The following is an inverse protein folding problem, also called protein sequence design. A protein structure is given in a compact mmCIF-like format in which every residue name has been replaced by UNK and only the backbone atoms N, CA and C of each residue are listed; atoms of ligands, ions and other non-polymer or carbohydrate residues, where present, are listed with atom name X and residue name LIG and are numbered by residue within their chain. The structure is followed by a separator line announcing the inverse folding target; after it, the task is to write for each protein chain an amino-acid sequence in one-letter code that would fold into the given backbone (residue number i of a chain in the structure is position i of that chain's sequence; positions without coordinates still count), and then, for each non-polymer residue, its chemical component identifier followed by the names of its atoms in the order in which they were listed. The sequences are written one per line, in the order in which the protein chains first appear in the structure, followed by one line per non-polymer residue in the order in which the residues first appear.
data_IF_100661763554
#
_entry.id   IF_100661763554
#
_cell.length_a   1.000
_cell.length_b   1.000
_cell.length_c   1.000
_cell.angle_alpha   90.00
_cell.angle_beta   90.00
_cell.angle_gamma   90.00
#
_symmetry.space_group_name_H-M   'P 1'
#
loop_
_entity.id
_entity.type
_entity.pdbx_description
1 polymer ?
#
# COMPACT_ATOMS: atom_id res chain seq x y z
N UNK A 1 -20.69 2.60 63.02
CA UNK A 1 -19.41 3.33 62.37
C UNK A 1 -18.53 2.51 61.63
N UNK A 2 -19.39 2.11 60.84
CA UNK A 2 -19.96 2.41 59.06
C UNK A 2 -19.32 3.55 58.86
N UNK A 3 -19.04 3.64 57.58
CA UNK A 3 -18.75 4.81 56.83
C UNK A 3 -17.52 5.22 57.15
N UNK A 4 -16.43 4.72 56.75
CA UNK A 4 -15.25 5.50 56.48
C UNK A 4 -13.90 4.27 55.52
N UNK A 5 -14.66 3.14 55.09
CA UNK A 5 -13.66 2.44 54.66
C UNK A 5 -14.19 2.08 52.92
N UNK A 6 -14.68 2.96 52.45
CA UNK A 6 -15.37 2.61 50.74
C UNK A 6 -15.22 3.63 49.83
N UNK A 7 -14.89 4.64 50.26
CA UNK A 7 -14.08 5.97 49.30
C UNK A 7 -13.08 5.62 48.86
N UNK A 8 -11.70 4.58 49.42
CA UNK A 8 -10.31 4.64 48.83
C UNK A 8 -10.23 3.62 47.71
N UNK A 9 -11.07 2.57 47.71
CA UNK A 9 -11.05 1.33 46.66
C UNK A 9 -11.68 2.06 45.30
N UNK A 10 -12.70 2.75 45.33
CA UNK A 10 -13.59 3.62 44.28
C UNK A 10 -12.95 4.40 43.07
N UNK A 11 -11.64 5.16 44.16
CA UNK A 11 -10.32 6.51 43.42
C UNK A 11 -9.83 5.63 42.75
N UNK A 12 -9.08 4.52 43.10
CA UNK A 12 -8.39 3.88 42.51
C UNK A 12 -8.25 2.41 41.28
N UNK A 13 -9.79 2.71 41.21
CA UNK A 13 -10.63 2.26 39.88
C UNK A 13 -10.69 2.89 39.04
N UNK A 14 -11.51 4.30 39.58
CA UNK A 14 -11.62 5.16 38.45
C UNK A 14 -10.55 6.21 37.89
N UNK A 15 -9.38 5.34 38.31
CA UNK A 15 -7.90 5.43 37.62
C UNK A 15 -7.84 4.54 36.52
N UNK A 16 -8.37 3.77 36.30
CA UNK A 16 -8.50 2.71 34.83
C UNK A 16 -9.84 2.99 33.63
N UNK A 17 -10.15 4.93 33.71
CA UNK A 17 -10.31 4.84 32.72
C UNK A 17 -9.36 4.73 31.87
N UNK A 18 -9.50 3.88 31.11
CA UNK A 18 -9.56 3.49 29.13
C UNK A 18 -8.92 4.83 28.87
N UNK A 19 -7.10 5.11 29.01
CA UNK A 19 -6.49 6.02 28.22
C UNK A 19 -6.41 5.39 27.38
N UNK A 20 -7.15 5.17 26.54
CA UNK A 20 -7.38 5.21 24.68
C UNK A 20 -6.65 6.64 24.55
N UNK A 21 -5.41 6.31 24.76
CA UNK A 21 -4.44 7.79 24.50
C UNK A 21 -4.31 7.33 23.25
N UNK A 22 -5.25 7.61 21.94
CA UNK A 22 -4.92 7.62 20.13
C UNK A 22 -4.02 7.96 20.14
N UNK A 23 -3.10 7.06 19.66
CA UNK A 23 -1.24 7.77 19.61
C UNK A 23 -1.71 8.16 18.54
N UNK A 24 -1.49 9.35 17.83
CA UNK A 24 -1.71 9.90 16.89
C UNK A 24 -0.33 10.41 15.98
N UNK A 25 -0.13 10.48 15.06
CA UNK A 25 0.92 11.68 14.47
C UNK A 25 -0.07 13.57 14.08
N UNK A 26 0.85 13.85 15.27
CA UNK A 26 0.85 15.05 14.57
C UNK A 26 1.49 16.05 13.45
N UNK A 27 1.08 16.05 12.46
CA UNK A 27 1.87 16.38 11.40
C UNK A 27 1.93 18.42 11.59
N UNK A 28 0.74 19.03 12.09
CA UNK A 28 1.65 20.26 12.40
C UNK A 28 2.95 20.58 12.77
N UNK A 29 3.62 19.78 13.13
CA UNK A 29 4.77 19.85 14.09
C UNK A 29 5.96 19.72 12.74
N UNK A 30 5.54 19.34 11.56
CA UNK A 30 6.38 19.17 10.29
C UNK A 30 5.59 20.75 9.19
N UNK A 31 4.78 21.52 9.85
CA UNK A 31 4.31 22.83 9.54
C UNK A 31 3.22 22.52 8.43
N UNK A 32 2.61 21.39 8.66
CA UNK A 32 1.32 21.13 8.21
C UNK A 32 -0.34 21.82 8.61
N UNK A 33 -0.48 22.88 8.02
CA UNK A 33 -1.39 23.50 9.26
C UNK A 33 -2.67 23.83 7.88
N UNK A 34 -3.43 22.78 7.35
CA UNK A 34 -4.20 22.47 6.84
C UNK A 34 -4.88 20.90 6.36
N UNK A 35 -5.89 20.75 5.95
CA UNK A 35 -6.91 19.96 5.70
C UNK A 35 -5.62 18.73 4.84
N UNK A 36 -5.89 17.40 4.93
CA UNK A 36 -4.78 16.47 4.71
C UNK A 36 -5.60 15.44 4.67
N UNK A 37 -5.19 14.37 3.02
CA UNK A 37 -5.57 13.18 3.15
C UNK A 37 -4.32 11.96 3.34
N UNK A 38 -4.11 10.84 3.71
CA UNK A 38 -3.18 9.85 3.87
C UNK A 38 -3.68 9.07 2.40
N UNK A 39 -2.96 8.99 1.37
CA UNK A 39 -3.20 8.35 0.26
C UNK A 39 -2.42 6.67 0.49
N UNK A 40 -0.91 6.67 1.09
CA UNK A 40 -0.37 5.42 1.22
C UNK A 40 0.11 5.40 2.31
N UNK A 41 0.52 4.19 3.23
CA UNK A 41 1.33 4.72 4.57
C UNK A 41 2.02 2.94 4.25
N UNK A 42 3.35 3.35 4.28
CA UNK A 42 4.79 2.40 4.10
C UNK A 42 5.13 2.61 5.66
N UNK A 43 5.60 0.88 6.29
CA UNK A 43 6.74 0.96 7.49
C UNK A 43 7.73 0.58 7.22
N UNK A 44 8.66 0.42 8.05
CA UNK A 44 10.18 -0.27 7.82
C UNK A 44 10.44 0.23 9.38
N UNK A 45 10.54 -1.15 10.32
CA UNK A 45 10.24 -1.08 11.67
C UNK A 45 9.63 -0.01 12.81
N UNK A 46 10.47 0.69 12.77
CA UNK A 46 9.49 1.85 13.72
C UNK A 46 9.36 3.27 12.88
N UNK A 47 10.23 2.85 11.58
CA UNK A 47 9.92 4.48 10.57
C UNK A 47 8.31 4.02 9.83
N UNK A 48 7.70 5.16 9.44
CA UNK A 48 6.79 5.31 9.10
C UNK A 48 6.58 6.48 7.94
N UNK A 49 6.25 5.94 6.95
CA UNK A 49 6.42 6.92 5.19
C UNK A 49 4.82 7.07 5.20
N UNK A 50 4.28 8.70 5.11
CA UNK A 50 3.24 8.91 4.84
C UNK A 50 3.01 9.82 3.32
N UNK A 51 2.61 9.04 2.21
CA UNK A 51 1.84 9.66 1.43
C UNK A 51 0.66 10.67 1.40
N UNK A 52 0.69 12.05 1.66
CA UNK A 52 -0.19 12.91 1.97
C UNK A 52 -0.66 13.60 0.75
N UNK A 53 -2.03 14.21 0.37
CA UNK A 53 -2.29 15.01 -0.09
C UNK A 53 -3.23 16.20 0.72
N UNK A 54 -2.72 17.51 0.26
CA UNK A 54 -3.33 18.20 0.59
C UNK A 54 -4.06 19.08 -0.53
N UNK A 55 -5.34 19.90 0.69
CA UNK A 55 -6.21 21.06 -0.38
C UNK A 55 -5.23 21.80 -1.36
N UNK A 56 -4.47 22.31 -0.95
CA UNK A 56 -3.68 23.37 -1.45
C UNK A 56 -2.96 23.15 -2.75
N UNK A 57 -2.17 21.64 -2.33
CA UNK A 57 -1.07 21.24 -3.18
C UNK A 57 -0.21 21.84 -3.26
N UNK A 58 0.37 22.56 -2.27
CA UNK A 58 1.71 23.55 -2.23
C UNK A 58 2.43 22.83 -0.58
N UNK A 59 1.78 22.00 -0.29
CA UNK A 59 2.68 21.62 0.75
C UNK A 59 3.45 20.12 0.34
N UNK A 60 4.49 19.97 0.70
CA UNK A 60 5.42 18.23 1.11
C UNK A 60 4.30 17.10 0.98
N UNK A 61 4.82 16.44 -0.03
CA UNK A 61 3.77 15.16 0.30
C UNK A 61 4.12 13.98 0.63
N UNK A 62 5.55 13.82 0.87
CA UNK A 62 5.95 12.56 1.56
C UNK A 62 6.65 12.87 3.08
N UNK A 63 6.20 12.85 4.09
CA UNK A 63 6.18 12.76 5.60
C UNK A 63 7.37 11.46 6.00
N UNK A 64 8.32 11.37 6.49
CA UNK A 64 8.97 9.99 7.61
C UNK A 64 8.04 10.64 9.08
N UNK A 65 7.86 10.00 9.84
CA UNK A 65 7.60 9.71 10.93
C UNK A 65 7.81 8.13 11.69
N UNK A 66 7.73 8.16 12.68
CA UNK A 66 7.78 7.09 13.80
C UNK A 66 5.83 6.47 13.99
N UNK A 67 5.93 5.59 14.04
CA UNK A 67 4.70 4.83 14.58
C UNK A 67 4.74 5.30 16.20
N UNK A 68 3.01 5.86 16.31
CA UNK A 68 2.79 6.51 17.62
C UNK A 68 2.74 5.23 18.85
N UNK A 69 3.69 5.42 19.51
CA UNK A 69 4.05 4.43 20.68
C UNK A 69 3.32 5.18 21.93
N UNK A 70 3.04 4.28 22.49
CA UNK A 70 2.21 4.81 24.26
C UNK A 70 3.00 5.28 25.29
N UNK A 71 4.69 5.13 25.38
CA UNK A 71 5.48 5.57 26.03
C UNK A 71 6.45 6.29 25.65
N UNK A 72 6.72 8.03 26.05
CA UNK A 72 7.50 8.72 26.28
C UNK A 72 7.73 9.52 25.56
N UNK A 73 7.75 9.54 24.31
CA UNK A 73 8.45 10.52 23.13
C UNK A 73 6.95 10.33 21.51
N UNK A 74 5.65 11.55 21.54
CA UNK A 74 5.33 11.82 20.28
C UNK A 74 6.35 11.79 19.12
N UNK A 75 6.34 10.76 17.84
CA UNK A 75 7.01 10.95 17.08
C UNK A 75 6.78 12.36 16.37
N UNK A 76 8.20 12.99 16.01
CA UNK A 76 8.28 14.21 15.34
C UNK A 76 8.35 14.01 13.68
N UNK A 77 7.45 14.16 12.85
CA UNK A 77 7.38 13.82 11.53
C UNK A 77 8.07 15.23 11.18
N UNK A 78 8.60 14.61 9.66
CA UNK A 78 9.71 15.48 9.39
C UNK A 78 9.23 15.09 7.39
N UNK A 79 9.60 16.56 6.92
CA UNK A 79 9.41 16.51 5.39
C UNK A 79 10.48 15.61 4.46
N UNK A 80 9.86 14.07 4.05
CA UNK A 80 11.53 13.43 3.70
C UNK A 80 11.64 13.29 1.83
N UNK A 81 12.81 13.64 0.98
CA UNK A 81 14.08 13.53 2.37
C UNK A 81 14.06 14.75 2.67
N UNK A 82 13.36 15.93 1.51
CA UNK A 82 14.01 17.73 2.30
C UNK A 82 12.82 18.30 1.61
N UNK A 83 12.40 19.11 2.40
CA UNK A 83 11.20 20.02 1.83
C UNK A 83 11.74 20.82 0.47
N UNK A 84 13.09 21.06 0.06
CA UNK A 84 13.33 21.49 -1.18
C UNK A 84 13.13 20.40 -2.56
N UNK A 85 13.00 18.66 -2.33
CA UNK A 85 12.80 18.30 -3.05
C UNK A 85 11.08 17.86 -3.35
N UNK A 86 10.22 18.63 -3.00
CA UNK A 86 9.12 19.01 -3.44
C UNK A 86 8.95 19.99 -3.85
N UNK A 87 7.52 20.29 -4.77
CA UNK A 87 6.90 21.23 -5.64
C UNK A 87 6.19 22.00 -5.01
N UNK A 88 6.66 22.81 -3.60
CA UNK A 88 5.76 23.46 -3.21
C UNK A 88 5.07 24.94 -3.48
N UNK A 89 5.39 25.13 -5.06
CA UNK A 89 5.45 26.66 -5.47
C UNK A 89 3.94 26.24 -6.64
N UNK A 90 3.63 26.90 -7.03
CA UNK A 90 2.44 26.89 -7.87
C UNK A 90 2.90 26.61 -9.54
N UNK A 91 4.50 27.54 -9.96
CA UNK A 91 5.06 27.20 -10.43
C UNK A 91 5.66 25.31 -10.75
N UNK A 92 5.28 25.28 -12.13
CA UNK A 92 5.37 23.25 -11.92
C UNK A 92 7.14 23.34 -12.74
N UNK A 93 7.81 22.59 -11.19
CA UNK A 93 9.27 22.45 -11.59
C UNK A 93 9.29 20.59 -11.71
N UNK A 94 9.23 20.11 -12.85
CA UNK A 94 8.98 18.81 -13.11
C UNK A 94 10.30 17.86 -12.27
N UNK A 95 11.13 18.23 -12.07
CA UNK A 95 12.17 17.47 -11.32
C UNK A 95 12.44 16.87 -10.05
N UNK A 96 11.40 17.93 -9.84
CA UNK A 96 10.54 18.30 -7.84
C UNK A 96 9.70 17.05 -7.82
N UNK A 97 9.71 16.38 -6.52
CA UNK A 97 8.41 15.32 -6.72
C UNK A 97 6.65 16.57 -6.26
N UNK A 98 5.95 16.03 -7.34
CA UNK A 98 5.19 16.89 -7.50
C UNK A 98 3.93 16.23 -6.11
N UNK A 99 3.24 15.00 -6.21
CA UNK A 99 2.66 14.45 -5.41
C UNK A 99 2.86 12.66 -5.13
N UNK A 100 3.80 12.50 -4.31
CA UNK A 100 4.01 11.06 -4.02
C UNK A 100 2.68 10.26 -3.62
N UNK A 101 2.64 9.19 -4.39
CA UNK A 101 1.17 8.49 -3.95
C UNK A 101 1.17 7.15 -3.66
N UNK A 102 2.16 6.70 -3.84
CA UNK A 102 2.98 5.25 -2.95
C UNK A 102 4.40 5.06 -2.65
N UNK A 103 4.46 4.54 -1.58
CA UNK A 103 5.90 4.35 -1.03
C UNK A 103 6.40 2.97 -0.57
N UNK A 104 7.46 2.63 -0.79
CA UNK A 104 8.04 1.72 -0.34
C UNK A 104 9.33 0.96 0.34
N UNK A 105 9.71 0.61 1.26
CA UNK A 105 10.84 0.02 1.41
C UNK A 105 11.28 -1.42 0.97
N UNK A 106 12.43 -1.44 0.27
CA UNK A 106 12.86 -2.31 -0.12
C UNK A 106 13.73 -3.24 0.67
N UNK A 107 14.44 -4.49 0.71
CA UNK A 107 15.68 -5.15 1.60
C UNK A 107 16.79 -4.41 1.48
N UNK A 108 17.02 -3.35 0.68
CA UNK A 108 18.28 -3.23 0.55
C UNK A 108 18.06 -1.39 1.30
N UNK A 109 17.03 -1.21 2.08
CA UNK A 109 16.69 0.27 2.73
C UNK A 109 16.72 1.35 1.88
N UNK A 110 16.32 1.31 0.85
CA UNK A 110 15.95 2.00 0.09
C UNK A 110 14.49 2.24 -0.25
N UNK A 111 14.11 3.48 -0.14
CA UNK A 111 12.56 3.82 -0.38
C UNK A 111 12.51 3.91 -1.65
N UNK A 112 11.21 3.50 -2.42
CA UNK A 112 10.43 4.09 -3.77
C UNK A 112 9.77 4.83 -3.14
N UNK A 113 9.03 5.39 -4.44
CA UNK A 113 8.57 6.77 -4.63
C UNK A 113 7.92 6.67 -5.48
N UNK A 114 6.48 6.40 -5.87
CA UNK A 114 5.94 6.45 -7.32
C UNK A 114 5.53 8.06 -7.12
N UNK A 115 5.33 9.12 -7.83
CA UNK A 115 5.20 9.86 -8.11
C UNK A 115 4.33 10.62 -9.15
N UNK A 116 3.18 11.04 -9.02
CA UNK A 116 2.25 11.47 -10.21
C UNK A 116 2.49 13.21 -10.31
N UNK A 117 1.74 13.83 -11.05
CA UNK A 117 1.45 15.14 -10.94
C UNK A 117 -0.43 15.04 -10.85
N UNK A 118 -1.10 16.43 -9.46
CA UNK A 118 -2.14 16.06 -9.41
C UNK A 118 -3.10 16.13 -10.61
N UNK A 119 -3.03 16.66 -11.98
CA UNK A 119 -3.61 17.26 -13.14
C UNK A 119 -3.44 16.68 -14.32
N UNK A 120 -4.65 15.74 -15.15
CA UNK A 120 -4.47 15.22 -16.58
C UNK A 120 -3.97 16.01 -17.10
N UNK A 121 -3.91 17.77 -17.03
CA UNK A 121 -4.05 18.50 -18.26
C UNK A 121 -2.67 17.96 -19.16
N UNK A 122 -2.98 18.73 -20.32
CA UNK A 122 -1.84 18.73 -21.58
C UNK A 122 0.20 19.06 -20.98
N UNK A 123 -0.55 19.83 -19.44
CA UNK A 123 1.16 20.43 -19.36
C UNK A 123 1.41 19.89 -17.84
N UNK A 124 1.12 18.52 -17.55
CA UNK A 124 1.80 17.57 -16.21
C UNK A 124 2.51 17.19 -16.31
N UNK A 125 3.33 17.07 -15.30
CA UNK A 125 4.65 16.25 -14.93
C UNK A 125 4.11 14.99 -15.10
N UNK A 126 4.97 14.46 -15.99
CA UNK A 126 5.24 13.00 -16.31
C UNK A 126 5.25 11.56 -14.71
N UNK A 127 4.79 10.89 -14.80
CA UNK A 127 4.91 9.75 -13.61
C UNK A 127 6.05 9.31 -13.61
N UNK A 128 6.86 9.63 -12.25
CA UNK A 128 8.17 8.83 -12.17
C UNK A 128 8.16 8.00 -10.60
N UNK A 129 9.28 7.18 -11.05
CA UNK A 129 9.59 6.33 -9.58
C UNK A 129 10.84 6.88 -9.20
N UNK A 130 11.10 7.20 -8.24
CA UNK A 130 12.23 7.84 -7.79
C UNK A 130 12.41 6.55 -6.20
N UNK A 131 14.12 6.25 -6.31
CA UNK A 131 14.15 5.64 -4.92
C UNK A 131 15.49 6.03 -4.31
N UNK A 132 15.17 6.42 -3.39
CA UNK A 132 16.00 7.10 -2.21
C UNK A 132 16.79 6.00 -1.27
N UNK A 133 17.90 6.06 -1.00
CA UNK A 133 18.97 4.62 -0.43
C UNK A 133 19.48 5.59 1.21
N UNK A 134 18.96 4.91 2.21
CA UNK A 134 18.72 5.41 3.20
C UNK A 134 20.39 5.06 4.23
N UNK A 135 21.13 4.34 3.35
CA UNK A 135 22.17 3.95 3.77
C UNK A 135 23.43 5.09 3.54
N UNK A 136 23.06 5.60 2.27
CA UNK A 136 23.84 7.30 2.36
C UNK A 136 22.93 8.63 2.26
N UNK A 137 22.08 8.46 3.51
CA UNK A 137 21.23 9.89 4.30
C UNK A 137 19.99 10.35 3.60
N UNK A 138 19.51 8.85 2.49
CA UNK A 138 18.47 9.50 1.97
C UNK A 138 18.49 10.39 1.07
N UNK A 139 19.84 9.96 0.41
CA UNK A 139 19.98 10.28 -1.20
C UNK A 139 19.48 9.69 -2.44
N UNK A 140 18.92 10.42 -3.32
CA UNK A 140 18.53 10.13 -4.56
C UNK A 140 19.11 9.06 -5.71
N UNK A 141 19.23 7.95 -5.29
CA UNK A 141 19.81 7.44 -6.15
C UNK A 141 18.81 6.83 -7.72
N UNK A 142 18.12 6.67 -7.68
CA UNK A 142 17.46 6.11 -9.27
C UNK A 142 16.13 7.03 -9.34
N UNK A 143 16.22 7.78 -10.76
CA UNK A 143 15.18 8.29 -11.18
C UNK A 143 14.52 7.54 -12.39
N UNK A 144 13.14 6.87 -12.54
CA UNK A 144 12.61 6.55 -14.04
C UNK A 144 11.76 7.24 -14.18
N UNK A 145 11.82 7.10 -15.39
CA UNK A 145 10.49 7.98 -16.05
C UNK A 145 9.65 6.66 -16.29
N UNK A 146 8.32 7.01 -15.67
CA UNK A 146 7.22 5.78 -16.33
C UNK A 146 6.74 5.68 -17.51
N UNK A 147 6.68 7.34 -17.86
CA UNK A 147 5.57 7.83 -19.19
C UNK A 147 5.72 6.83 -19.97
N UNK A 148 7.21 6.87 -20.34
CA UNK A 148 7.55 5.96 -21.68
C UNK A 148 7.02 4.34 -21.73
N UNK A 149 6.24 4.19 -20.36
CA UNK A 149 6.05 2.40 -20.22
C UNK A 149 4.94 1.81 -20.17
N UNK A 150 4.14 2.81 -19.16
CA UNK A 150 2.84 2.73 -19.15
C UNK A 150 1.85 3.59 -19.35
N UNK A 151 2.30 4.98 -19.56
CA UNK A 151 0.99 6.01 -20.10
C UNK A 151 -0.17 6.11 -19.81
N UNK A 152 -0.22 6.06 -18.45
CA UNK A 152 -1.28 6.20 -17.43
C UNK A 152 -1.45 7.38 -16.88
N UNK A 153 -2.94 7.69 -16.56
CA UNK A 153 -3.32 8.61 -15.77
C UNK A 153 -3.29 8.38 -14.06
N UNK A 154 -3.27 9.24 -13.45
CA UNK A 154 -2.92 8.79 -11.52
C UNK A 154 -4.22 8.21 -11.54
N UNK A 155 -5.51 8.52 -11.42
CA UNK A 155 -6.98 7.54 -11.49
C UNK A 155 -6.78 5.84 -11.84
N UNK A 156 -5.48 5.88 -12.74
CA UNK A 156 -5.75 4.37 -13.64
C UNK A 156 -4.83 3.47 -13.44
N UNK A 157 -4.15 3.95 -12.03
CA UNK A 157 -2.74 3.52 -11.42
C UNK A 157 -3.46 2.90 -9.78
N UNK A 158 -3.76 0.78 -9.91
CA UNK A 158 -4.69 1.07 -8.56
C UNK A 158 -4.31 0.41 -7.10
N UNK A 159 -2.25 -0.40 -7.96
CA UNK A 159 -1.82 -0.62 -6.77
C UNK A 159 -0.11 -0.44 -7.43
N UNK A 160 0.63 -0.96 -6.67
CA UNK A 160 2.63 -0.70 -6.83
C UNK A 160 2.31 -1.77 -5.30
N UNK A 161 3.22 -2.91 -6.07
CA UNK A 161 4.07 -3.96 -5.03
C UNK A 161 5.40 -4.39 -5.37
N UNK A 162 6.15 -4.25 -4.38
CA UNK A 162 7.38 -4.84 -4.18
C UNK A 162 7.29 -6.21 -3.80
N UNK A 163 7.73 -6.97 -4.74
CA UNK A 163 8.20 -8.64 -4.72
C UNK A 163 8.52 -9.23 -5.93
N UNK A 164 8.16 -10.74 -5.36
CA UNK A 164 8.52 -11.62 -4.09
C UNK A 164 9.69 -10.92 -3.89
N UNK A 165 10.11 -11.19 -2.38
CA UNK A 165 11.27 -10.96 -2.00
C UNK A 165 12.11 -12.76 -1.86
N UNK A 166 13.02 -12.54 -3.00
CA UNK A 166 13.72 -14.30 -3.45
C UNK A 166 14.92 -14.43 -2.65
N UNK A 167 15.68 -15.69 -2.72
CA UNK A 167 16.68 -16.12 -2.34
C UNK A 167 17.27 -15.87 -1.02
N UNK A 168 18.56 -16.22 -0.79
CA UNK A 168 19.33 -15.90 1.07
C UNK A 168 19.07 -14.87 1.47
N UNK A 169 18.94 -13.69 0.74
CA UNK A 169 18.61 -12.17 1.70
C UNK A 169 17.13 -11.73 1.08
N UNK A 170 16.51 -12.21 0.67
CA UNK A 170 15.12 -12.19 0.51
C UNK A 170 14.99 -11.03 -0.92
N UNK A 171 15.98 -10.57 -0.95
CA UNK A 171 15.73 -9.42 -1.99
C UNK A 171 14.55 -9.24 -3.38
N UNK A 172 14.12 -8.27 -3.39
CA UNK A 172 12.50 -7.83 -4.24
C UNK A 172 13.81 -7.62 -5.40
N UNK A 173 13.31 -8.57 -6.63
CA UNK A 173 13.75 -8.55 -8.49
C UNK A 173 12.90 -7.29 -8.72
N UNK A 174 11.74 -6.95 -8.67
CA UNK A 174 10.64 -6.83 -9.22
C UNK A 174 9.41 -5.29 -7.94
N UNK A 175 8.95 -4.45 -9.26
CA UNK A 175 8.14 -3.92 -8.71
C UNK A 175 7.34 -4.15 -9.70
N UNK A 176 5.86 -4.27 -8.85
CA UNK A 176 4.72 -4.72 -10.07
C UNK A 176 4.07 -3.49 -9.95
N UNK A 177 2.85 -3.16 -11.03
CA UNK A 177 2.24 -1.90 -11.10
C UNK A 177 0.79 -2.57 -11.60
N UNK A 178 -0.28 -2.85 -11.10
CA UNK A 178 -1.51 -3.11 -11.33
C UNK A 178 -2.38 -1.19 -11.97
N UNK A 179 -2.71 -1.55 -13.28
CA UNK A 179 -3.33 -0.80 -14.16
C UNK A 179 -4.75 -1.23 -14.15
N UNK A 180 -5.59 0.19 -14.26
CA UNK A 180 -6.97 -0.20 -14.16
C UNK A 180 -7.79 -0.71 -15.62
N UNK A 181 -8.57 -1.86 -15.62
CA UNK A 181 -8.35 -2.44 -16.80
C UNK A 181 -7.50 -3.13 -18.08
N UNK A 182 -6.20 -3.38 -17.29
CA UNK A 182 -5.33 -3.84 -18.24
C UNK A 182 -5.67 -5.44 -17.88
N UNK A 183 -5.35 -6.40 -18.85
CA UNK A 183 -5.06 -7.32 -18.65
C UNK A 183 -3.62 -7.70 -18.64
N UNK A 184 -2.94 -6.74 -18.08
CA UNK A 184 -1.03 -7.41 -18.14
C UNK A 184 -0.49 -6.84 -16.38
N UNK A 185 0.43 -7.56 -16.25
CA UNK A 185 1.31 -7.33 -15.29
C UNK A 185 2.29 -6.51 -15.71
N UNK A 186 2.11 -5.26 -14.86
CA UNK A 186 3.43 -4.48 -15.19
C UNK A 186 4.59 -4.82 -14.69
N UNK A 187 5.63 -5.26 -15.07
CA UNK A 187 7.08 -5.07 -14.05
C UNK A 187 8.32 -4.35 -14.35
N UNK A 188 8.87 -3.46 -13.48
CA UNK A 188 10.20 -3.32 -13.24
C UNK A 188 11.13 -4.37 -12.68
N UNK A 189 12.10 -4.43 -13.46
CA UNK A 189 13.14 -5.42 -13.01
C UNK A 189 14.19 -4.16 -12.12
N UNK A 190 14.24 -4.23 -10.73
CA UNK A 190 15.04 -3.56 -10.01
C UNK A 190 16.61 -3.51 -10.82
N UNK A 191 17.33 -4.71 -10.61
CA UNK A 191 18.23 -5.14 -11.15
C UNK A 191 18.72 -4.70 -12.48
N UNK A 192 18.22 -5.23 -13.18
CA UNK A 192 18.28 -5.04 -14.57
C UNK A 192 17.97 -3.74 -15.25
N UNK A 193 17.03 -3.01 -14.30
CA UNK A 193 16.48 -1.84 -14.41
C UNK A 193 15.66 -1.82 -16.43
N UNK A 194 15.29 -3.00 -16.69
CA UNK A 194 13.90 -2.93 -17.67
C UNK A 194 12.64 -3.25 -17.42
N UNK A 195 12.04 -2.87 -17.67
CA UNK A 195 10.50 -2.98 -18.33
C UNK A 195 9.85 -4.55 -18.94
N UNK A 196 8.86 -5.27 -17.90
CA UNK A 196 8.26 -5.74 -18.64
C UNK A 196 6.59 -5.54 -18.21
N UNK A 197 5.86 -7.02 -19.20
CA UNK A 197 4.78 -6.79 -19.62
C UNK A 197 4.27 -8.33 -19.50
N UNK A 198 3.68 -8.36 -19.04
CA UNK A 198 2.96 -9.97 -19.11
C UNK A 198 1.42 -10.14 -18.96
N UNK A 199 0.74 -10.55 -19.69
CA UNK A 199 -0.45 -11.17 -20.05
C UNK A 199 -0.55 -11.47 -18.95
N UNK A 200 -2.10 -12.03 -18.24
CA UNK A 200 -2.52 -12.57 -17.40
C UNK A 200 -3.72 -13.15 -18.06
N UNK A 201 -3.18 -14.87 -18.14
CA UNK A 201 -3.83 -15.55 -18.79
C UNK A 201 -4.88 -16.63 -17.70
N UNK A 202 -5.79 -17.08 -17.67
CA UNK A 202 -6.58 -17.93 -16.87
C UNK A 202 -7.66 -19.01 -18.09
N UNK A 203 -7.11 -20.33 -17.75
CA UNK A 203 -8.33 -21.09 -18.10
C UNK A 203 -9.48 -21.36 -17.09
N UNK A 204 -10.12 -20.58 -17.01
CA UNK A 204 -11.06 -19.71 -16.07
C UNK A 204 -12.03 -20.88 -16.07
N UNK A 205 -12.83 -21.26 -17.36
CA UNK A 205 -13.74 -22.58 -17.83
C UNK A 205 -13.22 -23.60 -18.78
N UNK A 206 -13.20 -25.04 -18.04
CA UNK A 206 -12.97 -26.01 -17.68
C UNK A 206 -13.18 -26.66 -19.89
N UNK A 207 -14.18 -26.11 -20.44
CA UNK A 207 -14.84 -26.39 -21.63
C UNK A 207 -13.87 -25.76 -22.33
N UNK A 208 -13.80 -24.56 -21.68
CA UNK A 208 -13.24 -23.37 -22.81
C UNK A 208 -11.37 -23.72 -23.14
N UNK A 209 -11.03 -24.00 -24.52
CA UNK A 209 -9.77 -24.29 -24.83
C UNK A 209 -8.81 -23.01 -24.84
N UNK A 210 -9.38 -21.99 -24.73
CA UNK A 210 -8.75 -20.46 -24.95
C UNK A 210 -8.75 -20.22 -23.45
N UNK A 211 -7.44 -19.44 -23.39
CA UNK A 211 -6.92 -18.34 -22.21
C UNK A 211 -7.96 -17.43 -21.82
N UNK A 212 -8.69 -17.11 -20.81
CA UNK A 212 -8.76 -15.79 -20.96
C UNK A 212 -8.54 -14.98 -19.76
N UNK A 213 -8.54 -13.32 -20.29
CA UNK A 213 -7.57 -11.98 -19.92
C UNK A 213 -8.10 -12.52 -18.54
N UNK A 214 -7.27 -11.72 -17.47
CA UNK A 214 -7.54 -11.42 -16.18
C UNK A 214 -7.04 -9.80 -15.95
N UNK A 215 -8.19 -9.29 -15.56
CA UNK A 215 -7.83 -7.78 -14.79
C UNK A 215 -7.94 -7.26 -13.45
N UNK A 216 -6.46 -7.45 -13.51
CA UNK A 216 -6.41 -7.31 -11.84
C UNK A 216 -6.52 -6.15 -11.24
N UNK A 217 -7.07 -6.28 -9.26
CA UNK A 217 -7.20 -5.46 -8.97
C UNK A 217 -6.38 -5.12 -7.68
N UNK A 218 -5.67 -6.24 -7.30
CA UNK A 218 -4.81 -6.22 -6.34
C UNK A 218 -3.47 -7.63 -6.80
N UNK A 219 -2.48 -7.02 -6.99
CA UNK A 219 -1.70 -8.54 -6.04
C UNK A 219 -0.56 -8.75 -5.22
N UNK A 220 -0.58 -9.97 -4.77
CA UNK A 220 0.18 -10.29 -3.30
C UNK A 220 1.03 -11.44 -3.35
N UNK A 221 2.17 -11.44 -2.92
CA UNK A 221 3.33 -12.68 -2.65
C UNK A 221 3.20 -13.48 -1.55
N UNK A 222 3.27 -14.55 -1.56
CA UNK A 222 3.74 -15.86 -0.70
C UNK A 222 4.98 -16.01 -0.59
N UNK A 223 5.61 -16.30 0.74
CA UNK A 223 6.72 -16.66 1.10
C UNK A 223 7.33 -18.12 -0.42
N UNK A 224 6.16 -18.67 -0.48
CA UNK A 224 6.99 -19.53 -1.45
C UNK A 224 6.97 -19.29 -3.14
N UNK A 225 7.20 -17.97 -3.38
CA UNK A 225 7.44 -17.17 -4.53
C UNK A 225 6.06 -17.46 -5.61
N UNK A 226 4.75 -18.04 -5.12
CA UNK A 226 3.63 -17.60 -4.90
C UNK A 226 3.28 -16.34 -5.13
N UNK A 227 2.29 -15.88 -6.77
CA UNK A 227 1.88 -15.02 -6.75
C UNK A 227 0.41 -14.85 -7.13
N UNK A 228 -0.38 -14.36 -6.04
CA UNK A 228 -1.66 -14.25 -5.69
C UNK A 228 -2.73 -13.18 -6.64
N UNK A 229 -3.38 -13.11 -7.49
CA UNK A 229 -3.93 -11.94 -7.82
C UNK A 229 -5.63 -12.01 -8.00
N UNK A 230 -6.14 -10.83 -7.51
CA UNK A 230 -7.50 -10.95 -7.21
C UNK A 230 -8.25 -10.01 -8.49
N UNK A 231 -8.61 -10.00 -8.91
CA UNK A 231 -9.87 -9.76 -10.35
C UNK A 231 -10.97 -8.76 -10.07
N UNK A 232 -11.27 -7.90 -10.95
CA UNK A 232 -12.24 -7.26 -11.00
C UNK A 232 -13.55 -8.22 -10.74
N UNK A 233 -13.77 -8.50 -10.71
CA UNK A 233 -14.95 -9.83 -10.61
C UNK A 233 -14.62 -10.27 -9.42
N UNK A 234 -13.71 -10.53 -8.75
CA UNK A 234 -14.20 -10.70 -6.88
C UNK A 234 -13.12 -12.22 -6.91
N UNK A 235 -12.54 -12.61 -8.57
CA UNK A 235 -11.83 -13.87 -8.33
C UNK A 235 -10.27 -13.73 -7.89
N UNK A 236 -9.99 -14.76 -7.24
CA UNK A 236 -8.35 -15.28 -6.67
C UNK A 236 -7.79 -15.76 -7.69
N UNK A 237 -6.70 -15.89 -8.64
CA UNK A 237 -6.00 -16.77 -8.94
C UNK A 237 -4.54 -16.66 -8.26
N UNK A 238 -3.80 -17.87 -8.67
CA UNK A 238 -2.65 -18.51 -7.99
C UNK A 238 -1.72 -18.60 -9.65
N UNK A 239 -0.14 -18.30 -9.75
CA UNK A 239 0.86 -18.86 -10.44
C UNK A 239 1.67 -18.71 -9.40
N UNK A 240 2.94 -19.21 -9.78
CA UNK A 240 4.38 -19.03 -9.28
C UNK A 240 5.26 -18.21 -10.05
N UNK A 241 5.79 -17.36 -9.45
CA UNK A 241 6.61 -16.42 -9.98
C UNK A 241 8.07 -17.23 -10.94
N UNK A 242 8.28 -18.51 -10.54
CA UNK A 242 9.29 -18.79 -11.62
C UNK A 242 8.54 -19.19 -12.70
N UNK A 243 7.20 -18.88 -13.24
CA UNK A 243 6.48 -19.37 -14.32
C UNK A 243 6.05 -17.88 -14.92
N UNK A 244 6.89 -16.80 -15.18
CA UNK A 244 6.98 -15.70 -15.70
C UNK A 244 7.61 -16.37 -16.54
N UNK A 245 7.15 -16.81 -17.76
CA UNK A 245 7.74 -17.44 -19.21
C UNK A 245 7.44 -16.19 -20.51
N UNK A 246 8.23 -15.90 -21.35
CA UNK A 246 8.40 -14.77 -22.17
C UNK A 246 6.84 -14.79 -22.87
N UNK A 247 6.07 -15.68 -22.94
CA UNK A 247 4.87 -16.32 -23.47
C UNK A 247 3.62 -15.09 -22.44
N UNK A 248 3.35 -14.71 -21.25
CA UNK A 248 2.76 -14.34 -20.27
C UNK A 248 2.81 -15.52 -19.12
N UNK A 249 2.11 -15.07 -17.57
CA UNK A 249 1.90 -15.53 -16.69
C UNK A 249 0.14 -16.93 -16.81
N UNK A 250 0.13 -17.56 -16.98
CA UNK A 250 -0.73 -18.79 -16.86
C UNK A 250 -1.63 -18.70 -15.36
N UNK A 251 -2.62 -18.38 -15.19
CA UNK A 251 -3.68 -18.38 -13.61
C UNK A 251 -4.45 -19.67 -13.43
N UNK A 252 -3.63 -19.87 -12.25
CA UNK A 252 -4.85 -20.99 -12.17
C UNK A 252 -5.84 -20.75 -10.90
N UNK A 253 -7.38 -20.31 -11.47
CA UNK A 253 -8.33 -20.34 -10.54
C UNK A 253 -8.15 -21.11 -9.11
N UNK A 254 -8.31 -20.54 -7.78
CA UNK A 254 -8.41 -20.34 -6.29
C UNK A 254 -9.70 -20.70 -5.83
N UNK A 255 -10.67 -19.83 -6.24
CA UNK A 255 -12.11 -19.51 -6.04
C UNK A 255 -12.47 -18.72 -5.97
N UNK A 256 -13.39 -17.79 -5.59
CA UNK A 256 -14.53 -16.16 -5.22
C UNK A 256 -14.13 -15.61 -4.04
N UNK A 257 -13.90 -14.46 -3.79
CA UNK A 257 -13.80 -13.62 -2.94
C UNK A 257 -14.99 -12.81 -2.47
N UNK A 258 -15.49 -12.40 -1.24
CA UNK A 258 -16.81 -11.44 -1.29
C UNK A 258 -17.17 -10.65 -1.78
N UNK A 259 -15.65 -10.28 -3.06
CA UNK A 259 -15.97 -8.70 -3.52
C UNK A 259 -14.82 -8.75 -3.94
N UNK A 260 -14.19 -7.79 -4.79
CA UNK A 260 -13.16 -6.85 -5.55
C UNK A 260 -12.31 -6.88 -4.38
N UNK A 261 -11.61 -7.18 -3.78
CA UNK A 261 -10.07 -6.75 -3.26
C UNK A 261 -9.43 -5.42 -4.15
N UNK A 262 -9.46 -4.68 -3.08
CA UNK A 262 -8.49 -3.05 -3.84
C UNK A 262 -7.09 -3.56 -3.07
N UNK A 263 -7.12 -4.05 -1.67
CA UNK A 263 -6.07 -3.95 -1.06
C UNK A 263 -5.75 -5.59 -0.25
N UNK A 264 -5.11 -6.83 -0.81
CA UNK A 264 -4.69 -8.32 -0.47
C UNK A 264 -3.17 -8.10 0.08
N UNK A 265 -3.48 -8.93 1.24
CA UNK A 265 -2.26 -9.12 2.60
C UNK A 265 -2.02 -11.10 2.43
N UNK A 266 -1.19 -11.46 2.93
CA UNK A 266 -1.07 -12.83 2.68
C UNK A 266 -0.13 -13.44 3.90
N UNK A 267 -0.64 -14.15 4.73
CA UNK A 267 0.13 -14.55 5.99
C UNK A 267 0.58 -16.11 5.91
N UNK A 268 0.92 -16.97 6.10
CA UNK A 268 1.38 -18.28 6.07
C UNK A 268 0.25 -19.04 5.89
N UNK A 269 -1.10 -18.95 6.00
CA UNK A 269 -2.23 -19.89 6.40
C UNK A 269 -3.44 -19.35 5.87
N UNK A 270 -3.30 -17.96 6.17
CA UNK A 270 -4.95 -17.15 5.70
C UNK A 270 -4.35 -15.89 4.70
N UNK A 271 -5.11 -15.03 4.61
CA UNK A 271 -5.04 -13.99 3.05
C UNK A 271 -5.91 -13.09 4.01
N UNK A 272 -5.71 -11.71 4.05
CA UNK A 272 -6.28 -10.52 4.26
C UNK A 272 -6.83 -9.76 3.41
N UNK A 273 -8.41 -9.16 2.97
CA UNK A 273 -8.39 -8.34 1.99
C UNK A 273 -9.39 -7.06 2.23
N UNK A 274 -9.13 -6.25 1.66
CA UNK A 274 -9.79 -4.94 1.99
C UNK A 274 -11.31 -5.01 0.82
N UNK A 275 -12.59 -4.43 1.13
CA UNK A 275 -13.68 -4.83 0.07
C UNK A 275 -14.44 -3.24 0.41
N UNK A 276 -13.58 -1.95 -0.21
CA UNK A 276 -14.00 -1.14 0.16
C UNK A 276 -15.44 -0.19 0.12
N UNK A 277 -15.80 -0.30 -0.71
CA UNK A 277 -17.62 -0.49 -1.42
C UNK A 277 -18.10 -0.94 -0.34
N UNK A 278 -17.92 -1.77 0.65
CA UNK A 278 -18.42 -2.13 1.84
C UNK A 278 -18.03 -1.74 3.27
N UNK A 279 -16.82 -1.14 2.88
CA UNK A 279 -15.95 -0.60 4.00
C UNK A 279 -15.33 -2.07 5.24
N UNK A 280 -15.55 -3.02 4.39
CA UNK A 280 -15.18 -4.10 5.27
C UNK A 280 -13.94 -4.64 5.04
N UNK A 281 -12.87 -5.27 6.06
CA UNK A 281 -11.78 -6.12 6.28
C UNK A 281 -12.24 -7.72 6.28
N UNK A 282 -11.82 -8.86 5.75
CA UNK A 282 -12.17 -9.92 5.29
C UNK A 282 -10.95 -11.06 5.34
N UNK A 283 -11.15 -11.87 6.15
CA UNK A 283 -9.80 -12.97 6.39
C UNK A 283 -10.71 -13.94 5.63
N UNK A 284 -9.51 -14.60 4.91
CA UNK A 284 -9.96 -15.82 4.25
C UNK A 284 -8.56 -17.11 4.09
N UNK A 285 -9.14 -18.29 4.52
CA UNK A 285 -7.88 -19.19 4.48
C UNK A 285 -7.44 -19.59 3.13
N UNK A 286 -5.76 -19.55 2.99
CA UNK A 286 -5.50 -19.93 1.56
C UNK A 286 -5.69 -21.12 0.90
N UNK A 287 -6.42 -21.90 0.57
CA UNK A 287 -6.73 -23.09 -0.09
C UNK A 287 -7.06 -22.71 -1.17
N UNK A 288 -7.24 -24.16 -1.49
CA UNK A 288 -8.17 -24.51 -3.44
C UNK A 288 -9.48 -24.36 -3.32
N UNK A 289 -10.20 -23.94 -3.91
CA UNK A 289 -12.35 -24.37 -4.22
C UNK A 289 -12.90 -23.05 -2.97
N UNK A 290 -11.37 -21.90 -2.60
CA UNK A 290 -12.41 -20.71 -1.88
C UNK A 290 -13.90 -20.68 -2.52
N UNK A 291 -14.65 -20.79 -1.19
CA UNK A 291 -16.16 -20.29 -1.67
C UNK A 291 -16.41 -19.07 -0.77
N UNK A 292 -17.92 -18.85 -0.75
CA UNK A 292 -18.24 -17.71 0.21
C UNK A 292 -18.36 -17.77 2.01
N UNK A 293 -18.47 -19.02 1.79
CA UNK A 293 -18.56 -19.76 3.92
C UNK A 293 -17.20 -19.43 3.93
N UNK A 294 -15.97 -19.34 3.25
CA UNK A 294 -14.51 -19.66 3.57
C UNK A 294 -14.08 -18.20 4.08
N UNK A 295 -15.20 -16.87 4.11
CA UNK A 295 -14.69 -15.78 3.94
C UNK A 295 -15.53 -15.31 5.12
N UNK A 296 -14.70 -14.86 6.37
CA UNK A 296 -15.01 -14.42 6.95
C UNK A 296 -14.42 -12.38 7.75
N UNK A 297 -15.67 -11.96 7.44
CA UNK A 297 -15.56 -10.71 8.14
C UNK A 297 -15.16 -10.10 9.07
N UNK A 298 -13.93 -9.49 9.78
CA UNK A 298 -13.27 -9.32 11.06
C UNK A 298 -13.56 -7.50 11.16
N UNK A 299 -14.29 -7.23 10.39
CA UNK A 299 -14.38 -5.58 10.50
C UNK A 299 -15.18 -5.04 9.49
N UNK A 300 -15.93 -3.98 9.80
CA UNK A 300 -16.75 -3.23 9.05
C UNK A 300 -16.73 -1.58 9.65
N UNK A 301 -16.61 -1.07 8.66
CA UNK A 301 -17.19 0.53 8.74
C UNK A 301 -18.08 1.30 7.65
N UNK A 302 -18.17 2.27 7.82
CA UNK A 302 -19.00 2.99 6.87
C UNK A 302 -18.27 3.71 6.08
N UNK A 303 -16.87 3.77 6.22
CA UNK A 303 -15.71 4.32 5.24
C UNK A 303 -15.15 3.51 4.39
N UNK A 304 -14.47 4.19 3.20
CA UNK A 304 -13.74 3.33 2.24
C UNK A 304 -12.26 2.89 2.92
N UNK A 305 -11.74 1.60 2.81
CA UNK A 305 -10.27 1.09 3.48
C UNK A 305 -9.56 1.34 2.03
N UNK A 306 -8.59 2.40 1.70
CA UNK A 306 -7.69 2.32 0.98
C UNK A 306 -6.51 1.35 1.02
N UNK A 307 -6.33 0.89 2.34
CA UNK A 307 -4.80 -0.32 2.42
C UNK A 307 -4.96 -1.03 3.33
N UNK A 308 -4.87 -2.06 3.49
CA UNK A 308 -4.03 -2.63 4.79
C UNK A 308 -3.23 -3.64 4.62
N UNK A 309 -2.30 -3.27 5.73
CA UNK A 309 -0.58 -3.70 6.04
C UNK A 309 -0.86 -4.35 7.94
N UNK A 310 0.03 -5.35 7.08
CA UNK A 310 0.51 -6.13 8.71
C UNK A 310 1.52 -4.70 9.25
N UNK A 311 1.93 -5.04 11.23
CA UNK A 311 2.91 -4.44 11.81
C UNK A 311 3.21 -5.56 12.72
N UNK A 312 3.77 -4.47 13.94
CA UNK A 312 4.01 -5.72 15.14
C UNK A 312 3.29 -6.68 15.25
N UNK A 313 3.73 -7.74 15.64
CA UNK A 313 3.37 -8.95 16.08
C UNK A 313 2.03 -9.59 15.52
N UNK A 314 2.03 -9.69 14.07
CA UNK A 314 0.67 -9.90 13.46
C UNK A 314 -0.61 -9.16 13.49
N UNK A 315 -0.14 -8.04 14.22
CA UNK A 315 -1.37 -6.68 13.95
C UNK A 315 -1.83 -6.76 12.60
N UNK A 316 -2.82 -6.24 12.46
CA UNK A 316 -3.58 -5.92 11.06
C UNK A 316 -4.21 -4.48 11.09
N UNK A 317 -3.70 -3.81 10.46
CA UNK A 317 -4.24 -2.59 10.59
C UNK A 317 -4.44 -1.72 9.08
N UNK A 318 -5.40 -0.87 8.93
CA UNK A 318 -6.01 -0.02 7.55
C UNK A 318 -5.52 1.23 7.81
N UNK A 319 -6.00 1.86 6.26
CA UNK A 319 -6.06 2.76 6.00
C UNK A 319 -7.52 3.37 5.50
N UNK A 320 -8.16 4.83 6.06
CA UNK A 320 -9.34 4.76 5.77
C UNK A 320 -9.17 6.31 4.97
N UNK A 321 -9.95 5.95 3.62
CA UNK A 321 -9.96 7.21 2.75
C UNK A 321 -10.38 8.80 3.86
N UNK A 322 -10.03 9.65 4.31
CA UNK A 322 -10.77 10.51 4.89
C UNK A 322 -9.86 11.92 5.02
N UNK A 323 -10.47 13.16 4.89
CA UNK A 323 -9.65 14.28 5.42
C UNK A 323 -9.84 14.42 6.52
N UNK A 324 -8.94 14.41 7.03
CA UNK A 324 -8.07 14.99 8.50
C UNK A 324 -8.35 16.39 8.59
N UNK A 325 -9.00 16.83 9.46
CA UNK A 325 -9.08 18.06 9.99
C UNK A 325 -8.74 18.39 11.14
N UNK A 326 -7.32 19.29 11.20
CA UNK A 326 -6.41 18.99 12.66
C UNK A 326 -6.80 20.58 13.36
#
# INVERSE_FOLDING_TARGET
MDMFMQNSVILLTALIVFNTSSASWLLTRCGLNEPYRVLHLSTNNNHVYLSIETKSKIFPTLIETEWPTTCVRFPIPKVFPHRSFHNTNHHRNCRLIQQARWSQMDNFQRLWVMDFDWSAKQNSCLPKLLAFDFMRQGMEVLRIDCHKFMKIKPEQLLDIKLGPAMGKRGMEQFIYFIIAKDTHLVAYDIFEQKWFRYPLLSKKYKDVAVSLPVKPRNVAFSHQKEILIADEDGKLYISNSSEIVNAGLQLKLLGSLLGSAESLLVDRNDMFYAIPAFGAVVRCPRKHNITAEDNEIIYLTTRNINQIFFRTKGSLYFLIDYWQED
#
